data_IF_436433805601
#
_entry.id   IF_436433805601
#
_cell.length_a   1.000
_cell.length_b   1.000
_cell.length_c   1.000
_cell.angle_alpha   90.00
_cell.angle_beta   90.00
_cell.angle_gamma   90.00
#
_symmetry.space_group_name_H-M   'P 1'
#
loop_
_entity.id
_entity.type
_entity.pdbx_description
1 polymer ?
#
# COMPACT_ATOMS: atom_id res chain seq x y z
N UNK A 1 -42.90 22.54 28.78
CA UNK A 1 -41.29 23.03 28.94
C UNK A 1 -40.94 21.00 28.84
N UNK A 2 -41.14 20.64 29.60
CA UNK A 2 -39.95 19.04 30.07
C UNK A 2 -40.47 18.22 28.97
N UNK A 3 -41.67 18.23 28.24
CA UNK A 3 -41.90 17.43 27.12
C UNK A 3 -41.30 17.55 26.08
N UNK A 4 -41.25 18.49 25.62
CA UNK A 4 -40.28 19.40 24.09
C UNK A 4 -39.07 19.15 24.23
N UNK A 5 -38.61 19.54 25.57
CA UNK A 5 -36.97 18.81 25.55
C UNK A 5 -36.28 17.93 25.65
N UNK A 6 -37.52 16.86 25.96
CA UNK A 6 -37.51 15.52 25.91
C UNK A 6 -37.40 15.18 24.49
N UNK A 7 -38.44 15.25 23.48
CA UNK A 7 -38.64 15.43 22.61
C UNK A 7 -37.16 15.34 21.57
N UNK A 8 -36.39 16.71 22.06
CA UNK A 8 -35.31 17.43 21.05
C UNK A 8 -34.36 16.13 21.77
N UNK A 9 -33.95 15.90 23.00
CA UNK A 9 -33.13 14.87 23.67
C UNK A 9 -33.26 13.91 22.43
N UNK A 10 -34.22 13.11 22.46
CA UNK A 10 -34.44 12.32 21.66
C UNK A 10 -34.33 11.70 19.99
N UNK A 11 -34.57 13.28 19.73
CA UNK A 11 -34.10 13.18 17.89
C UNK A 11 -33.21 13.26 18.12
N UNK A 12 -32.12 14.09 18.70
CA UNK A 12 -30.77 14.11 18.65
C UNK A 12 -30.12 12.87 19.10
N UNK A 13 -30.51 11.76 19.64
CA UNK A 13 -29.71 10.36 20.02
C UNK A 13 -30.40 9.83 18.56
N UNK A 14 -31.60 9.54 18.25
CA UNK A 14 -32.07 8.78 17.01
C UNK A 14 -31.40 9.48 15.73
N UNK A 15 -31.01 10.92 15.75
CA UNK A 15 -30.14 11.33 14.81
C UNK A 15 -28.80 11.09 14.51
N UNK A 16 -27.73 10.63 16.26
CA UNK A 16 -26.51 10.24 15.98
C UNK A 16 -26.78 8.81 15.74
N UNK A 17 -27.79 8.00 16.34
CA UNK A 17 -27.81 6.44 16.45
C UNK A 17 -27.98 6.40 14.54
N UNK A 18 -28.62 7.42 13.72
CA UNK A 18 -29.05 7.12 12.37
C UNK A 18 -27.58 7.58 11.24
N UNK A 19 -26.97 8.84 12.23
CA UNK A 19 -25.70 9.22 11.52
C UNK A 19 -24.52 7.80 11.77
N UNK A 20 -24.65 7.01 12.71
CA UNK A 20 -23.55 6.08 12.98
C UNK A 20 -23.83 5.01 12.16
N UNK A 21 -25.14 4.58 11.95
CA UNK A 21 -25.72 3.42 11.00
C UNK A 21 -26.00 3.63 9.32
N UNK A 22 -25.53 5.13 8.74
CA UNK A 22 -25.41 5.61 7.39
C UNK A 22 -24.10 5.72 6.83
N UNK A 23 -22.87 6.14 7.63
CA UNK A 23 -21.74 5.92 7.32
C UNK A 23 -20.69 4.55 7.24
N UNK A 24 -21.64 3.94 7.96
CA UNK A 24 -20.89 2.21 7.66
C UNK A 24 -21.11 1.28 6.54
N UNK A 25 -20.89 2.14 5.15
CA UNK A 25 -20.70 1.29 3.76
C UNK A 25 -19.00 0.97 4.00
N UNK A 26 -18.91 0.40 4.53
CA UNK A 26 -17.76 -1.07 5.13
C UNK A 26 -16.71 0.01 3.73
N UNK A 27 -15.95 1.34 3.26
CA UNK A 27 -15.21 1.43 2.46
C UNK A 27 -14.05 0.52 2.86
N UNK A 28 -13.92 -1.22 2.27
CA UNK A 28 -12.47 -1.47 2.44
C UNK A 28 -11.60 -0.80 1.52
N UNK A 29 -10.66 -0.13 2.40
CA UNK A 29 -9.61 1.06 1.94
C UNK A 29 -8.31 -0.25 1.85
N UNK A 30 -8.53 -0.92 2.07
CA UNK A 30 -7.53 -2.17 1.67
C UNK A 30 -7.71 -3.20 0.73
N UNK A 31 -6.32 -3.39 0.39
CA UNK A 31 -6.67 -4.13 -1.17
C UNK A 31 -4.98 -4.65 -0.85
N UNK A 32 -5.52 -6.33 -1.16
CA UNK A 32 -4.33 -7.39 -0.43
C UNK A 32 -3.71 -8.51 -1.94
N UNK A 33 -3.08 -9.02 -2.41
CA UNK A 33 -2.53 -9.27 -3.33
C UNK A 33 -1.60 -10.47 -3.34
N UNK A 34 -1.39 -11.56 -3.65
CA UNK A 34 -0.38 -12.90 -3.40
C UNK A 34 0.23 -13.10 -4.04
N UNK A 35 1.81 -13.23 -3.80
CA UNK A 35 2.73 -13.24 -4.71
C UNK A 35 3.59 -14.69 -4.63
N UNK A 36 2.81 -15.39 -5.28
CA UNK A 36 3.52 -17.27 -5.01
C UNK A 36 4.96 -17.77 -5.31
N UNK A 37 5.68 -16.53 -6.02
CA UNK A 37 7.39 -16.78 -5.85
C UNK A 37 7.72 -16.60 -4.59
N UNK A 38 7.22 -15.43 -4.00
CA UNK A 38 7.78 -14.95 -2.99
C UNK A 38 7.18 -15.32 -1.57
N UNK A 39 5.53 -16.23 -1.50
CA UNK A 39 5.18 -16.69 -0.19
C UNK A 39 4.90 -15.46 0.64
N UNK A 40 4.54 -14.67 -0.40
CA UNK A 40 4.10 -12.67 0.22
C UNK A 40 3.03 -12.33 -0.35
N UNK A 41 2.12 -12.14 0.63
CA UNK A 41 1.21 -11.27 0.63
C UNK A 41 1.55 -9.91 0.87
N UNK A 42 1.35 -8.73 -0.30
CA UNK A 42 1.31 -7.42 0.21
C UNK A 42 -0.40 -6.73 0.49
N UNK A 43 -0.13 -6.28 0.94
CA UNK A 43 -1.80 -5.27 1.72
C UNK A 43 -1.38 -3.73 1.58
N UNK A 44 -1.87 -3.14 0.82
CA UNK A 44 -2.18 -1.72 0.35
C UNK A 44 -3.09 -0.91 1.55
N UNK A 45 -3.30 -0.49 2.08
CA UNK A 45 -4.17 0.72 2.57
C UNK A 45 -3.78 2.26 2.45
N UNK A 46 -5.32 2.98 2.34
CA UNK A 46 -4.82 4.20 2.56
C UNK A 46 -5.81 4.93 2.88
N UNK A 47 -5.50 5.42 4.03
CA UNK A 47 -5.58 5.92 5.33
C UNK A 47 -5.94 7.31 4.91
N UNK A 48 -6.79 7.84 6.15
CA UNK A 48 -7.22 9.35 6.50
C UNK A 48 -5.95 9.76 6.64
N UNK A 49 -5.49 11.07 6.25
CA UNK A 49 -4.78 12.40 6.73
C UNK A 49 -3.53 12.21 5.93
N UNK A 50 -3.65 12.03 4.93
CA UNK A 50 -3.14 11.25 3.24
C UNK A 50 -1.69 10.29 3.63
N UNK A 51 -2.06 9.44 4.38
CA UNK A 51 -0.88 7.99 4.76
C UNK A 51 -1.08 7.10 3.91
N UNK A 52 -0.39 6.63 3.01
CA UNK A 52 -0.49 5.26 2.69
C UNK A 52 0.54 3.93 3.59
N UNK A 53 -0.36 3.14 3.39
CA UNK A 53 0.67 1.87 3.94
C UNK A 53 0.73 0.59 2.99
N UNK A 54 2.04 0.37 2.56
CA UNK A 54 2.13 -0.84 2.45
C UNK A 54 2.52 -1.94 3.23
N UNK A 55 2.36 -3.24 3.58
CA UNK A 55 2.29 -3.97 4.32
C UNK A 55 2.64 -5.41 4.00
N UNK A 56 3.66 -6.06 4.34
CA UNK A 56 4.56 -7.39 3.99
C UNK A 56 4.05 -8.08 5.21
N UNK A 57 3.26 -9.67 4.42
CA UNK A 57 2.91 -10.41 5.37
C UNK A 57 2.54 -11.42 4.87
N UNK A 58 2.97 -12.88 5.03
CA UNK A 58 2.77 -13.84 4.43
C UNK A 58 0.60 -14.49 4.69
N UNK A 59 0.32 -13.78 6.02
CA UNK A 59 -1.45 -13.89 5.51
C UNK A 59 -1.90 -12.62 4.92
N UNK A 60 -2.68 -12.29 4.83
CA UNK A 60 -3.31 -11.15 4.20
C UNK A 60 -4.38 -10.58 5.45
N UNK A 61 -3.81 -9.13 5.21
CA UNK A 61 -4.68 -8.37 6.62
C UNK A 61 -5.87 -8.08 5.84
N UNK A 62 -6.96 -8.35 6.32
CA UNK A 62 -8.53 -8.66 5.70
C UNK A 62 -8.92 -6.47 6.65
N UNK A 63 -8.49 -6.19 7.88
CA UNK A 63 -8.77 -5.47 7.90
C UNK A 63 -7.74 -4.37 8.84
N UNK A 64 -7.74 -2.97 8.36
CA UNK A 64 -6.62 -2.03 9.46
C UNK A 64 -7.76 -0.80 9.43
N UNK A 65 -7.81 -0.60 11.39
CA UNK A 65 -8.63 0.33 11.28
C UNK A 65 -8.31 1.81 10.83
N UNK A 66 -9.38 3.02 10.57
CA UNK A 66 -9.51 3.76 9.66
C UNK A 66 -8.29 5.14 10.31
N UNK A 67 -7.91 5.06 11.33
CA UNK A 67 -7.18 5.50 12.43
C UNK A 67 -6.22 4.99 13.19
N UNK A 68 -5.13 4.04 12.37
CA UNK A 68 -4.27 4.04 13.44
C UNK A 68 -3.12 4.85 13.16
N UNK A 69 -2.52 4.86 14.20
CA UNK A 69 -1.46 5.49 14.81
C UNK A 69 -0.07 4.58 14.63
N UNK A 70 0.15 3.77 14.96
CA UNK A 70 0.94 2.72 14.71
C UNK A 70 0.16 1.26 14.46
N UNK A 71 0.88 0.52 14.22
CA UNK A 71 0.63 -1.01 13.82
C UNK A 71 1.54 -1.56 14.51
N UNK A 72 1.43 -3.05 14.86
CA UNK A 72 1.92 -3.62 15.72
C UNK A 72 3.43 -3.95 15.31
N UNK A 73 4.32 -3.88 16.02
CA UNK A 73 6.04 -4.04 15.76
C UNK A 73 6.42 -5.19 14.88
N UNK A 74 5.40 -6.13 14.86
CA UNK A 74 5.86 -7.63 14.31
C UNK A 74 5.12 -7.62 13.01
N UNK A 75 4.63 -6.17 12.28
CA UNK A 75 4.16 -6.51 11.18
C UNK A 75 5.12 -5.84 10.08
N UNK A 76 6.00 -5.80 8.68
CA UNK A 76 6.49 -5.43 8.22
C UNK A 76 5.76 -4.39 7.98
N UNK A 77 5.99 -2.92 7.33
CA UNK A 77 5.50 -1.90 6.56
C UNK A 77 6.35 -0.94 6.19
N UNK A 78 6.08 -0.10 4.98
CA UNK A 78 6.39 1.32 5.14
C UNK A 78 5.15 1.74 5.22
N UNK A 79 5.48 3.48 5.43
CA UNK A 79 4.58 4.53 5.64
C UNK A 79 4.59 5.68 4.59
N UNK A 80 3.95 6.32 3.72
CA UNK A 80 4.09 6.90 2.76
C UNK A 80 2.87 8.57 2.22
N UNK A 81 3.47 9.29 2.62
CA UNK A 81 2.61 10.48 2.86
C UNK A 81 1.96 10.81 1.33
N UNK A 82 0.72 11.07 0.94
CA UNK A 82 0.07 10.58 -0.67
C UNK A 82 0.34 11.98 -1.22
N UNK A 83 0.46 12.94 -0.29
CA UNK A 83 0.83 14.95 -1.42
C UNK A 83 1.76 14.66 -2.86
N UNK A 84 0.77 14.78 -3.74
CA UNK A 84 2.01 15.15 -5.02
C UNK A 84 3.17 13.47 -4.88
N UNK A 85 3.01 12.01 -5.05
CA UNK A 85 3.52 11.13 -4.83
C UNK A 85 3.75 10.49 -6.10
N UNK A 86 5.24 10.19 -6.59
CA UNK A 86 5.48 9.12 -7.44
C UNK A 86 5.06 8.04 -6.91
N UNK A 87 5.71 6.85 -8.16
CA UNK A 87 5.52 5.57 -7.14
C UNK A 87 6.36 4.86 -6.51
N UNK A 88 5.64 4.29 -6.05
CA UNK A 88 5.99 3.67 -4.74
C UNK A 88 6.60 1.74 -5.33
N UNK A 89 8.20 2.02 -5.85
CA UNK A 89 8.85 1.11 -6.31
C UNK A 89 9.52 -0.05 -5.28
N UNK A 90 8.70 -1.25 -5.26
CA UNK A 90 9.17 -2.64 -4.72
C UNK A 90 10.15 -3.51 -5.98
N UNK A 91 10.63 -4.08 -5.24
CA UNK A 91 11.56 -4.89 -6.36
C UNK A 91 11.55 -5.99 -5.00
N UNK A 92 11.36 -7.84 -5.58
CA UNK A 92 11.11 -8.66 -5.13
C UNK A 92 12.42 -9.67 -5.83
N UNK A 93 13.15 -10.71 -4.75
CA UNK A 93 13.88 -11.70 -5.50
C UNK A 93 13.53 -13.11 -4.91
N UNK A 94 12.83 -13.90 -5.54
CA UNK A 94 12.45 -15.36 -6.17
C UNK A 94 13.47 -15.98 -5.39
N UNK A 95 14.49 -15.55 -6.08
CA UNK A 95 15.89 -16.29 -4.88
C UNK A 95 16.46 -16.24 -3.63
N UNK A 96 16.38 -15.04 -2.87
CA UNK A 96 16.13 -14.96 -1.64
C UNK A 96 15.26 -14.08 -1.23
N UNK A 97 14.43 -15.09 -0.49
CA UNK A 97 12.58 -14.58 -0.32
C UNK A 97 12.36 -13.74 1.03
N UNK A 98 13.87 -13.41 1.93
CA UNK A 98 13.92 -12.88 3.33
C UNK A 98 14.30 -11.36 3.12
N UNK A 99 14.46 -10.75 1.73
CA UNK A 99 15.06 -9.82 1.58
C UNK A 99 13.81 -8.35 0.52
N UNK A 100 13.40 -7.57 0.99
CA UNK A 100 12.09 -6.90 0.00
C UNK A 100 12.82 -5.38 -0.05
N UNK A 101 13.16 -5.26 -1.15
CA UNK A 101 13.86 -3.89 -1.73
C UNK A 101 13.26 -2.73 -1.92
N UNK A 102 13.03 -2.06 -1.75
CA UNK A 102 12.15 -0.42 -1.50
C UNK A 102 13.18 0.74 -2.16
N UNK A 103 12.53 1.50 -3.53
CA UNK A 103 13.42 2.57 -3.77
C UNK A 103 13.13 3.50 -3.28
N UNK A 104 14.09 3.86 -2.81
CA UNK A 104 14.44 5.45 -1.88
C UNK A 104 13.53 6.70 -2.72
N UNK A 105 12.15 7.06 -1.62
CA UNK A 105 11.61 8.33 -1.88
C UNK A 105 11.52 9.07 -0.73
N UNK A 106 11.76 10.68 -0.90
CA UNK A 106 11.09 11.69 -0.18
C UNK A 106 9.99 11.47 0.91
N UNK A 107 9.04 10.82 0.04
CA UNK A 107 7.73 10.59 1.03
C UNK A 107 7.31 9.41 1.62
N UNK A 108 8.82 8.61 1.49
CA UNK A 108 8.51 7.62 2.81
C UNK A 108 9.09 7.89 4.09
N UNK A 109 7.71 7.97 5.04
CA UNK A 109 7.94 8.67 6.97
C UNK A 109 8.40 7.54 7.65
N UNK A 110 8.13 6.43 7.33
CA UNK A 110 8.45 5.06 8.17
C UNK A 110 8.78 3.86 7.63
N UNK A 111 9.51 3.05 8.26
CA UNK A 111 9.91 1.90 7.69
C UNK A 111 9.90 1.16 8.96
N UNK A 112 9.16 0.08 9.11
CA UNK A 112 9.65 -0.99 10.18
C UNK A 112 9.18 -2.23 9.46
N UNK A 113 10.52 -3.20 10.29
CA UNK A 113 10.87 -4.12 9.25
C UNK A 113 10.72 -5.11 10.70
N UNK A 114 10.25 -6.70 10.78
CA UNK A 114 10.14 -7.47 11.99
C UNK A 114 10.52 -8.96 11.01
N UNK A 115 9.58 -9.07 10.35
CA UNK A 115 10.17 -10.65 9.25
C UNK A 115 11.17 -10.83 8.15
N UNK A 116 11.13 -9.45 7.44
CA UNK A 116 11.86 -9.36 6.12
C UNK A 116 12.71 -7.91 6.68
N UNK A 117 13.71 -8.18 5.50
CA UNK A 117 14.80 -7.37 5.84
C UNK A 117 14.20 -6.27 4.70
N UNK A 118 13.92 -5.08 5.02
CA UNK A 118 13.48 -4.13 4.03
C UNK A 118 15.04 -2.81 3.74
N UNK A 119 15.20 -3.35 2.82
CA UNK A 119 16.24 -2.50 2.14
C UNK A 119 16.06 -1.66 1.34
N UNK A 120 16.10 -0.57 1.48
CA UNK A 120 16.16 0.98 1.00
C UNK A 120 17.19 1.51 0.14
N UNK A 121 17.16 1.60 -1.17
CA UNK A 121 17.70 1.99 -2.20
C UNK A 121 18.02 3.07 -3.03
N UNK A 122 19.30 3.99 -2.90
CA UNK A 122 18.85 4.91 -3.71
C UNK A 122 18.85 4.70 -5.11
N UNK A 123 18.66 6.00 -5.72
CA UNK A 123 18.39 5.67 -7.16
C UNK A 123 19.30 5.07 -8.15
N UNK A 124 20.47 5.41 -8.38
CA UNK A 124 21.25 4.33 -8.36
C UNK A 124 21.59 3.11 -8.20
N UNK A 125 21.73 2.74 -7.08
CA UNK A 125 21.87 1.51 -6.56
C UNK A 125 20.60 0.93 -6.89
N UNK A 126 19.22 1.07 -7.21
CA UNK A 126 18.35 0.09 -7.28
C UNK A 126 18.21 0.18 -9.16
N UNK A 127 18.54 1.38 -9.93
CA UNK A 127 18.62 0.90 -11.38
C UNK A 127 19.77 0.01 -11.84
N UNK A 128 20.93 0.22 -11.65
CA UNK A 128 22.05 -0.69 -11.67
C UNK A 128 21.99 -1.63 -11.20
N UNK A 129 21.07 -2.41 -10.14
CA UNK A 129 21.28 -3.58 -9.72
C UNK A 129 20.18 -4.41 -10.71
N UNK A 130 18.91 -3.60 -10.36
CA UNK A 130 17.83 -4.40 -11.21
C UNK A 130 17.48 -4.40 -12.57
N UNK A 131 17.86 -3.54 -13.18
CA UNK A 131 17.53 -2.90 -14.63
C UNK A 131 18.79 -3.25 -15.35
N UNK A 132 18.73 -3.92 -16.74
CA UNK A 132 19.19 -3.36 -18.06
C UNK A 132 18.98 -2.35 -18.66
N UNK A 133 20.45 -1.55 -19.25
CA UNK A 133 20.26 -0.34 -20.17
C UNK A 133 20.20 -0.88 -21.42
N UNK A 134 19.51 -1.43 -22.39
CA UNK A 134 19.56 -1.50 -23.81
C UNK A 134 19.94 -0.13 -24.92
N UNK A 135 20.71 -0.36 -25.84
CA UNK A 135 21.21 0.97 -26.84
C UNK A 135 19.76 1.61 -27.83
N UNK A 136 20.18 2.37 -26.68
CA UNK A 136 18.74 3.86 -26.97
C UNK A 136 17.35 3.59 -26.39
N UNK A 137 17.03 2.43 -25.39
CA UNK A 137 15.87 2.34 -25.29
C UNK A 137 15.37 2.74 -23.77
N UNK A 138 14.61 3.69 -23.46
CA UNK A 138 14.14 4.10 -21.80
C UNK A 138 12.51 3.15 -22.62
N UNK A 139 12.07 2.83 -21.66
CA UNK A 139 12.21 2.08 -20.45
C UNK A 139 13.01 0.85 -20.08
N UNK A 140 13.94 1.02 -18.69
CA UNK A 140 15.02 0.43 -18.71
C UNK A 140 14.46 -1.10 -18.66
N UNK A 141 15.02 -2.49 -18.65
CA UNK A 141 14.51 -3.81 -18.59
C UNK A 141 14.85 -4.22 -17.12
N UNK A 142 13.71 -4.97 -16.55
CA UNK A 142 14.10 -5.32 -15.52
C UNK A 142 15.15 -6.93 -15.71
N UNK A 143 15.82 -6.92 -14.90
CA UNK A 143 16.78 -8.39 -15.00
C UNK A 143 16.09 -9.18 -14.06
N UNK A 144 16.23 -10.50 -14.97
CA UNK A 144 15.82 -11.96 -14.18
C UNK A 144 16.33 -12.54 -13.00
N UNK A 145 16.38 -13.29 -11.41
CA UNK A 145 15.07 -13.14 -11.72
C UNK A 145 13.81 -12.26 -10.75
N UNK A 146 14.05 -10.94 -10.94
CA UNK A 146 13.27 -10.44 -10.20
C UNK A 146 11.95 -9.85 -10.66
N UNK A 147 11.01 -9.91 -9.55
CA UNK A 147 9.95 -8.92 -9.66
C UNK A 147 9.47 -7.76 -9.47
N UNK A 148 8.99 -6.81 -10.29
CA UNK A 148 8.47 -5.24 -9.98
C UNK A 148 7.46 -5.18 -9.56
N UNK A 149 7.52 -4.39 -7.99
CA UNK A 149 6.13 -4.33 -8.22
C UNK A 149 5.76 -2.70 -7.74
N UNK A 150 5.00 -1.80 -8.70
CA UNK A 150 4.67 -0.25 -8.69
C UNK A 150 3.51 -0.48 -8.07
N UNK A 151 3.35 0.74 -7.05
CA UNK A 151 1.73 0.95 -6.60
C UNK A 151 2.05 2.42 -6.84
N UNK A 152 0.71 2.65 -7.03
CA UNK A 152 0.65 4.47 -7.42
C UNK A 152 -0.35 4.89 -6.57
N UNK A 153 -0.05 5.30 -5.54
CA UNK A 153 -1.00 6.01 -4.13
C UNK A 153 -1.96 6.57 -5.17
N UNK A 154 -1.69 7.82 -5.48
CA UNK A 154 -2.64 8.47 -6.29
C UNK A 154 -3.91 8.41 -6.56
N UNK A 155 -3.64 7.24 -7.64
CA UNK A 155 -4.23 6.65 -8.44
C UNK A 155 -5.17 5.31 -7.50
N UNK A 156 -4.23 4.83 -6.87
CA UNK A 156 -4.62 3.45 -6.48
C UNK A 156 -4.41 2.11 -7.54
N UNK A 157 -3.47 2.74 -8.52
CA UNK A 157 -3.09 1.65 -9.80
C UNK A 157 -2.33 0.78 -9.24
N UNK A 158 -1.97 -0.65 -9.32
CA UNK A 158 -0.97 -1.58 -8.69
C UNK A 158 0.00 -2.56 -9.94
N UNK A 159 0.61 -2.43 -10.24
CA UNK A 159 1.48 -3.27 -11.49
C UNK A 159 2.24 -3.89 -11.47
N UNK A 160 2.02 -4.84 -11.45
CA UNK A 160 3.61 -5.57 -11.67
C UNK A 160 4.31 -5.72 -13.42
N UNK A 161 5.57 -5.82 -12.97
CA UNK A 161 6.34 -6.80 -14.12
C UNK A 161 7.21 -7.61 -13.83
N UNK A 162 7.56 -8.48 -14.60
CA UNK A 162 8.50 -9.57 -14.53
C UNK A 162 9.10 -10.08 -15.75
N UNK A 163 10.36 -10.57 -15.36
CA UNK A 163 11.57 -10.78 -16.64
C UNK A 163 10.37 -11.17 -17.64
N UNK A 164 10.47 -10.67 -19.61
CA UNK A 164 10.00 -10.98 -20.59
C UNK A 164 8.89 -10.72 -20.44
N UNK A 165 7.57 -10.26 -19.43
CA UNK A 165 6.39 -10.31 -19.18
C UNK A 165 5.89 -8.90 -19.59
N UNK A 166 5.12 -8.56 -20.64
CA UNK A 166 4.43 -7.01 -20.62
C UNK A 166 3.73 -6.93 -19.46
N UNK A 167 3.55 -5.30 -18.89
CA UNK A 167 3.36 -4.96 -18.01
C UNK A 167 2.00 -5.77 -17.31
N UNK A 168 1.71 -6.10 -15.80
CA UNK A 168 0.26 -6.79 -15.53
C UNK A 168 -0.03 -6.22 -14.68
N UNK A 169 -1.44 -5.30 -14.40
CA UNK A 169 -2.18 -4.63 -14.18
C UNK A 169 -2.89 -5.54 -13.06
N UNK A 170 -2.56 -5.61 -11.39
CA UNK A 170 -2.86 -6.35 -10.45
C UNK A 170 -3.86 -5.36 -9.89
N UNK A 171 -4.08 -4.30 -10.07
CA UNK A 171 -5.54 -3.47 -9.46
C UNK A 171 -5.29 -2.20 -10.30
N UNK A 172 -6.45 -2.14 -10.79
CA UNK A 172 -6.81 -0.77 -11.24
C UNK A 172 -7.94 0.10 -10.43
N UNK A 173 -7.69 1.50 -10.03
CA UNK A 173 -8.38 2.35 -9.02
C UNK A 173 -8.58 3.76 -9.11
N UNK A 174 -9.46 4.16 -8.12
CA UNK A 174 -10.27 5.86 -8.33
C UNK A 174 -8.90 6.76 -7.49
N UNK A 175 -8.74 7.78 -7.63
CA UNK A 175 -8.25 8.79 -6.46
C UNK A 175 -8.79 8.30 -5.03
N UNK A 176 -9.97 7.87 -4.67
CA UNK A 176 -10.68 7.13 -3.45
C UNK A 176 -10.60 6.03 -2.77
N UNK A 177 -9.62 5.04 -3.87
CA UNK A 177 -9.30 3.87 -3.23
C UNK A 177 -9.96 2.77 -3.59
N UNK A 178 -11.17 2.83 -4.24
CA UNK A 178 -11.90 2.08 -4.85
C UNK A 178 -11.42 1.49 -6.09
#
# INVERSE_FOLDING_TARGET
MKRILLLIILNCIVLSCINDNTVTKEKKHNFSFYIPEMDLTITTSKQVGAKFYTLFSKDSIVWLPDSIVSLPDTIDYIINQTHEMGPINIILNPAQKDSIYIYEDEYIKHIQGFNYKLCVLTHKEFDTRFFESRISTHPLILKYPYIHIVIFPNTYVIASDSYKITQKIIKEGSIYGY
#
